data_IF_561181866345
#
_entry.id   IF_561181866345
#
_cell.length_a   1.000
_cell.length_b   1.000
_cell.length_c   1.000
_cell.angle_alpha   90.00
_cell.angle_beta   90.00
_cell.angle_gamma   90.00
#
_symmetry.space_group_name_H-M   'P 1'
#
loop_
_entity.id
_entity.type
_entity.pdbx_description
1 polymer ?
#
# COMPACT_ATOMS: atom_id res chain seq x y z
N UNK A 1 -14.42 -10.37 -5.89
CA UNK A 1 -12.65 -10.66 -5.68
C UNK A 1 -12.75 -10.86 -3.98
N UNK A 2 -11.70 -11.23 -3.74
CA UNK A 2 -11.76 -11.67 -2.48
C UNK A 2 -10.50 -11.61 -1.56
N UNK A 3 -10.46 -10.14 -0.98
CA UNK A 3 -9.31 -9.70 -0.77
C UNK A 3 -8.56 -10.12 0.48
N UNK A 4 -9.67 -11.09 1.60
CA UNK A 4 -8.86 -11.85 2.08
C UNK A 4 -7.76 -13.09 2.12
N UNK A 5 -8.28 -13.27 0.79
CA UNK A 5 -6.76 -14.71 -0.15
C UNK A 5 -5.60 -14.18 -0.17
N UNK A 6 -5.33 -13.05 -0.19
CA UNK A 6 -3.83 -12.35 -0.63
C UNK A 6 -3.81 -11.76 0.70
N UNK A 7 -2.58 -11.89 0.78
CA UNK A 7 -1.54 -11.15 2.27
C UNK A 7 -1.44 -9.45 1.66
N UNK A 8 -1.46 -8.48 3.25
CA UNK A 8 -1.65 -7.21 2.51
C UNK A 8 0.04 -6.53 2.25
N UNK A 9 0.40 -5.87 1.09
CA UNK A 9 1.27 -5.33 0.75
C UNK A 9 1.68 -4.91 2.00
N UNK A 10 3.15 -4.67 2.01
CA UNK A 10 3.53 -4.06 2.99
C UNK A 10 2.95 -3.86 4.60
N UNK A 11 3.05 -5.00 5.30
CA UNK A 11 2.51 -5.63 5.99
C UNK A 11 1.11 -4.95 6.69
N UNK A 12 0.25 -4.63 5.26
CA UNK A 12 -1.25 -4.08 5.55
C UNK A 12 -1.39 -2.32 5.74
N UNK A 13 0.40 -1.81 5.68
CA UNK A 13 0.38 -0.22 5.98
C UNK A 13 -0.01 0.52 4.42
N UNK A 14 -0.28 1.76 4.40
CA UNK A 14 -0.85 2.24 3.78
C UNK A 14 0.09 2.40 2.48
N UNK A 15 -0.40 2.00 1.14
CA UNK A 15 0.49 1.91 0.20
C UNK A 15 0.85 3.26 -0.63
N UNK A 16 0.30 4.57 -0.31
CA UNK A 16 0.79 5.84 -0.47
C UNK A 16 1.59 6.44 0.54
N UNK A 17 1.29 6.46 1.72
CA UNK A 17 2.22 6.87 2.61
C UNK A 17 3.89 6.23 2.78
N UNK A 18 3.75 4.39 2.55
CA UNK A 18 4.91 3.54 2.19
C UNK A 18 5.85 4.55 0.79
N UNK A 19 5.17 4.96 0.32
CA UNK A 19 6.32 5.69 -0.86
C UNK A 19 6.88 6.58 -0.46
N UNK A 20 6.29 7.51 0.51
CA UNK A 20 6.72 8.35 1.19
C UNK A 20 7.83 7.85 2.07
N UNK A 21 7.65 6.79 2.27
CA UNK A 21 8.79 5.92 4.29
C UNK A 21 7.76 6.06 5.34
N UNK A 22 6.41 6.42 5.31
CA UNK A 22 5.73 6.21 6.37
C UNK A 22 4.80 5.24 6.61
N UNK A 23 4.99 4.79 8.00
CA UNK A 23 3.80 3.74 8.44
C UNK A 23 2.56 4.05 8.58
N UNK A 24 1.50 4.67 7.47
CA UNK A 24 0.52 4.70 8.20
C UNK A 24 -0.32 3.97 8.14
N UNK A 25 -1.63 3.82 9.24
CA UNK A 25 -3.05 3.15 8.84
C UNK A 25 -3.54 2.79 7.86
N UNK A 26 -4.54 1.89 7.84
CA UNK A 26 -5.48 1.62 6.45
C UNK A 26 -6.71 1.58 6.81
N UNK A 27 -7.44 1.63 5.81
CA UNK A 27 -8.88 0.83 6.41
C UNK A 27 -9.03 0.48 5.22
N UNK A 28 -9.88 -0.56 4.83
CA UNK A 28 -10.59 -2.03 4.73
C UNK A 28 -10.64 -1.55 2.96
N UNK A 29 -12.20 -0.64 3.32
CA UNK A 29 -12.48 0.49 1.85
C UNK A 29 -11.66 0.16 0.92
N UNK A 30 -10.26 -0.09 1.40
CA UNK A 30 -9.41 0.91 0.12
C UNK A 30 -8.88 -0.02 -0.61
N UNK A 31 -9.04 -1.15 -0.20
CA UNK A 31 -8.62 -2.44 -1.10
C UNK A 31 -8.33 -2.52 -2.38
N UNK A 32 -7.60 -3.37 -2.98
CA UNK A 32 -7.24 -3.13 -4.69
C UNK A 32 -6.36 -3.87 -4.83
N UNK A 33 -6.44 -5.38 -5.77
CA UNK A 33 -5.49 -5.97 -6.10
C UNK A 33 -5.28 -5.73 -7.36
N UNK A 34 -4.19 -5.70 -7.41
CA UNK A 34 -3.06 -5.67 -9.02
C UNK A 34 -2.16 -6.28 -8.92
N UNK A 35 -2.07 -7.22 -10.12
CA UNK A 35 -0.74 -8.36 -10.53
C UNK A 35 -0.61 -9.36 -9.36
N UNK A 36 -2.35 -9.21 -8.61
CA UNK A 36 -2.13 -10.55 -7.54
C UNK A 36 -1.48 -10.13 -6.38
N UNK A 37 -0.96 -8.79 -6.03
CA UNK A 37 -0.74 -8.24 -4.98
C UNK A 37 -2.38 -7.70 -4.43
N UNK A 38 -2.41 -7.49 -2.69
CA UNK A 38 -3.10 -6.59 -2.45
C UNK A 38 -2.67 -5.44 -2.13
N UNK A 39 -2.90 -4.49 -1.85
CA UNK A 39 -2.75 -2.79 -1.41
C UNK A 39 -4.02 -2.45 -0.43
N UNK A 40 -3.80 -1.42 0.33
CA UNK A 40 -4.62 -0.72 1.05
C UNK A 40 -3.80 0.68 1.30
N UNK A 41 -5.17 1.97 1.24
CA UNK A 41 -4.58 3.15 1.96
C UNK A 41 -5.07 3.61 2.89
N UNK A 42 -4.91 4.29 3.43
CA UNK A 42 -5.18 5.62 4.52
C UNK A 42 -6.58 6.25 4.61
N UNK A 43 -7.07 6.08 3.40
CA UNK A 43 -8.09 6.39 2.92
C UNK A 43 -8.78 6.54 1.38
N UNK A 44 -10.38 6.57 1.24
CA UNK A 44 -10.26 6.66 0.34
C UNK A 44 -9.69 7.88 -0.55
N UNK A 45 -9.78 8.90 -0.44
CA UNK A 45 -9.24 10.19 -0.72
C UNK A 45 -7.94 9.85 -1.33
N UNK A 46 -6.84 9.13 0.03
CA UNK A 46 -5.85 8.75 -0.23
C UNK A 46 -5.34 7.68 -1.44
N UNK A 47 -6.21 6.80 -1.69
CA UNK A 47 -6.48 6.27 -2.63
C UNK A 47 -6.21 6.51 -3.91
N UNK A 48 -7.56 7.36 -4.37
CA UNK A 48 -7.80 8.55 -5.75
C UNK A 48 -6.01 8.92 -5.85
N UNK A 49 -5.56 9.54 -4.72
CA UNK A 49 -4.37 10.37 -5.15
C UNK A 49 -3.27 9.02 -5.45
N UNK A 50 -3.13 8.04 -5.44
CA UNK A 50 -2.33 6.74 -5.21
C UNK A 50 -2.68 5.88 -6.67
N UNK A 51 -4.48 6.82 -7.08
CA UNK A 51 -4.04 5.96 -8.04
C UNK A 51 -4.07 6.62 -9.42
N UNK A 52 -3.46 8.04 -9.00
CA UNK A 52 -3.48 8.50 -10.60
C UNK A 52 -1.81 8.10 -10.94
N UNK A 53 -0.77 7.38 -10.03
CA UNK A 53 0.30 6.87 -10.51
C UNK A 53 0.64 5.68 -9.64
N UNK A 54 -0.51 4.67 -9.90
CA UNK A 54 0.18 3.67 -8.81
C UNK A 54 1.09 2.64 -8.96
N UNK A 55 1.59 2.47 -10.16
CA UNK A 55 3.33 2.25 -10.63
C UNK A 55 4.18 2.85 -10.06
N UNK A 56 4.04 4.06 -10.01
CA UNK A 56 5.20 5.01 -9.17
C UNK A 56 5.31 4.97 -7.82
N UNK A 57 4.06 5.08 -7.07
CA UNK A 57 3.98 4.90 -5.74
C UNK A 57 4.39 3.32 -5.19
N UNK A 58 4.34 2.66 -5.97
CA UNK A 58 4.65 1.19 -5.68
C UNK A 58 5.93 1.03 -5.73
N UNK A 59 6.62 1.37 -7.05
CA UNK A 59 8.21 1.14 -7.23
C UNK A 59 9.14 1.67 -5.94
N UNK A 60 8.38 2.94 -5.46
CA UNK A 60 8.81 3.54 -4.37
C UNK A 60 8.52 3.31 -2.56
N UNK A 61 7.46 3.03 -2.73
CA UNK A 61 6.78 1.65 -1.76
C UNK A 61 7.52 0.53 -1.31
N UNK A 62 7.76 -0.35 -2.45
CA UNK A 62 9.06 -1.34 -2.44
C UNK A 62 9.88 -1.53 -2.34
N UNK A 63 10.89 0.10 -2.22
CA UNK A 63 12.11 0.16 -2.14
C UNK A 63 12.15 1.08 -0.62
N UNK A 64 10.92 1.80 0.12
CA UNK A 64 11.35 2.15 1.39
C UNK A 64 10.33 1.01 2.20
N UNK A 65 10.05 -0.28 1.69
CA UNK A 65 9.56 -1.42 2.74
C UNK A 65 10.65 -1.84 3.17
N UNK A 66 11.27 -2.18 2.23
CA UNK A 66 12.40 -3.00 2.79
C UNK A 66 13.37 -2.55 3.85
N UNK A 67 13.69 -1.20 3.62
CA UNK A 67 14.54 -0.31 4.71
C UNK A 67 13.73 -0.65 6.25
N UNK A 68 12.31 0.41 5.81
CA UNK A 68 11.28 0.57 7.13
C UNK A 68 10.93 -0.84 8.11
N UNK A 69 11.05 -2.04 7.36
CA UNK A 69 10.56 -3.49 7.82
C UNK A 69 12.29 -3.77 8.30
N UNK A 70 13.09 -2.97 7.95
CA UNK A 70 14.32 -4.07 8.79
C UNK A 70 14.30 -3.42 10.33
N UNK A 71 14.03 -2.33 10.33
CA UNK A 71 14.08 -1.26 11.42
C UNK A 71 12.79 -1.79 12.89
N UNK A 72 12.25 -2.70 12.44
CA UNK A 72 11.23 -3.48 13.17
C UNK A 72 11.82 -3.97 14.02
#
# INVERSE_FOLDING_TARGET
MNPEKYAPQYGGYCAYGMSGGYKAPTVIETWKILNGKLYFNYSLKVQELWNKDQSGFIQKADLNWEKVRERE
#
